data_IF_419318802855
#
_entry.id   IF_419318802855
#
_cell.length_a   1.000
_cell.length_b   1.000
_cell.length_c   1.000
_cell.angle_alpha   90.00
_cell.angle_beta   90.00
_cell.angle_gamma   90.00
#
_symmetry.space_group_name_H-M   'P 1'
#
loop_
_entity.id
_entity.type
_entity.pdbx_description
1 polymer ?
#
# COMPACT_ATOMS: atom_id res chain seq x y z
N UNK A 1 7.99 -10.33 -6.76
CA UNK A 1 7.74 -10.95 -5.88
C UNK A 1 6.53 -10.92 -6.02
N UNK A 2 5.59 -11.83 -5.12
CA UNK A 2 4.46 -11.95 -5.10
C UNK A 2 3.44 -10.64 -4.19
N UNK A 3 4.50 -10.12 -3.38
CA UNK A 3 3.43 -8.87 -3.15
C UNK A 3 3.59 -8.04 -3.85
N UNK A 4 4.44 -7.46 -4.34
CA UNK A 4 4.38 -6.81 -5.50
C UNK A 4 3.03 -6.99 -6.94
N UNK A 5 3.75 -8.26 -7.24
CA UNK A 5 1.85 -8.74 -7.99
C UNK A 5 0.86 -8.88 -7.57
N UNK A 6 0.61 -8.70 -6.23
CA UNK A 6 -0.29 -8.57 -6.09
C UNK A 6 -1.03 -7.10 -5.59
N UNK A 7 0.02 -6.20 -5.94
CA UNK A 7 -0.46 -4.91 -5.11
C UNK A 7 -0.85 -4.07 -7.22
N UNK A 8 0.03 -5.08 -8.15
CA UNK A 8 -0.46 -4.08 -9.53
C UNK A 8 -1.43 -4.83 -9.92
N UNK A 9 -2.13 -6.09 -9.40
CA UNK A 9 -3.30 -6.56 -9.88
C UNK A 9 -4.53 -6.18 -9.33
N UNK A 10 -4.32 -5.39 -8.21
CA UNK A 10 -5.30 -4.84 -7.13
C UNK A 10 -5.50 -3.33 -7.36
N UNK A 11 -4.44 -2.65 -8.01
CA UNK A 11 -4.41 -1.32 -7.97
C UNK A 11 -4.73 -1.06 -9.40
N UNK A 12 -4.99 -1.83 -10.79
CA UNK A 12 -5.13 -1.79 -11.96
C UNK A 12 -6.79 -2.05 -12.16
N UNK A 13 -7.10 -1.98 -11.17
CA UNK A 13 -9.23 -1.18 -11.13
C UNK A 13 -8.96 0.10 -11.02
N UNK A 14 -8.44 0.60 -10.42
CA UNK A 14 -8.23 1.46 -9.56
C UNK A 14 -7.63 2.77 -10.72
N UNK A 15 -8.36 3.87 -11.06
CA UNK A 15 -7.81 4.64 -11.77
C UNK A 15 -7.88 6.53 -11.51
N UNK A 16 -6.57 6.83 -11.00
CA UNK A 16 -6.77 8.08 -10.24
C UNK A 16 -7.23 9.46 -11.08
N UNK A 17 -7.47 9.20 -12.38
CA UNK A 17 -7.95 9.99 -13.43
C UNK A 17 -9.07 10.40 -13.27
N UNK A 18 -10.19 8.55 -13.08
CA UNK A 18 -11.34 9.19 -12.94
C UNK A 18 -11.90 10.22 -11.83
N UNK A 19 -10.58 10.64 -11.32
CA UNK A 19 -10.90 11.40 -9.84
C UNK A 19 -10.94 12.76 -9.98
N UNK A 20 -10.15 12.71 -11.41
CA UNK A 20 -9.96 14.37 -11.47
C UNK A 20 -8.26 14.42 -11.65
N UNK A 21 -7.47 13.57 -11.14
CA UNK A 21 -6.02 13.43 -11.03
C UNK A 21 -5.05 13.95 -12.25
N UNK A 22 -4.75 15.05 -12.24
CA UNK A 22 -3.96 15.49 -13.39
C UNK A 22 -2.57 14.82 -13.76
N UNK A 23 -2.04 14.93 -15.18
CA UNK A 23 -1.37 13.68 -15.48
C UNK A 23 -0.19 14.24 -14.46
N UNK A 24 0.87 12.69 -14.27
CA UNK A 24 2.02 12.53 -13.36
C UNK A 24 2.01 11.23 -12.78
N UNK A 25 2.89 11.18 -11.78
CA UNK A 25 3.26 10.21 -10.87
C UNK A 25 3.07 10.86 -9.85
N UNK A 26 2.20 9.51 -8.55
CA UNK A 26 2.18 10.40 -7.69
C UNK A 26 2.85 8.95 -6.68
N UNK A 27 3.34 8.90 -5.36
CA UNK A 27 3.78 7.85 -4.87
C UNK A 27 2.77 8.15 -3.54
N UNK A 28 2.16 6.91 -2.76
CA UNK A 28 1.13 6.98 -2.07
C UNK A 28 2.04 6.47 -0.76
N UNK A 29 2.83 6.74 0.33
CA UNK A 29 3.55 5.68 1.85
C UNK A 29 1.96 5.12 2.66
N UNK A 30 2.39 3.75 2.73
CA UNK A 30 1.17 3.38 3.62
C UNK A 30 1.83 2.78 4.81
N UNK A 31 1.97 3.37 6.17
CA UNK A 31 2.30 2.77 7.49
C UNK A 31 1.13 1.61 7.67
N UNK A 32 1.81 0.65 8.10
CA UNK A 32 1.07 -0.27 9.32
C UNK A 32 1.97 -1.04 9.60
N UNK A 33 1.24 -1.98 11.10
CA UNK A 33 1.74 -2.71 11.49
C UNK A 33 1.53 -4.32 11.27
N UNK A 34 2.94 -4.82 11.42
CA UNK A 34 2.91 -6.62 10.84
C UNK A 34 3.23 -7.46 12.51
N UNK A 35 2.06 -7.77 12.91
CA UNK A 35 1.77 -8.19 14.20
C UNK A 35 3.22 -9.89 13.81
N UNK A 36 3.43 -10.32 15.06
CA UNK A 36 4.29 -11.48 15.15
C UNK A 36 4.02 -12.86 14.45
N UNK A 37 2.62 -12.63 14.04
CA UNK A 37 1.79 -13.93 12.92
C UNK A 37 1.69 -13.37 11.84
N UNK A 38 1.96 -12.00 11.28
CA UNK A 38 2.14 -11.07 10.10
C UNK A 38 0.89 -10.74 10.03
N UNK A 39 -0.15 -10.49 10.86
CA UNK A 39 -1.44 -9.89 10.59
C UNK A 39 -1.57 -8.28 10.76
N UNK A 40 -1.66 -7.65 10.03
CA UNK A 40 -1.47 -6.38 9.62
C UNK A 40 -2.66 -5.75 10.72
N UNK A 41 -2.10 -4.51 11.18
CA UNK A 41 -3.11 -3.94 11.91
C UNK A 41 -2.32 -2.35 11.59
N UNK A 42 -3.53 -1.26 11.89
CA UNK A 42 -2.64 -0.09 12.35
C UNK A 42 -2.56 0.50 10.80
N UNK A 43 -3.27 0.53 9.90
CA UNK A 43 -2.98 0.72 8.34
C UNK A 43 -3.36 1.85 8.70
N UNK A 44 -2.41 2.66 7.63
CA UNK A 44 -2.90 4.53 7.26
C UNK A 44 -1.65 5.05 6.62
N UNK A 45 -2.38 6.16 5.61
CA UNK A 45 -1.25 6.64 4.53
C UNK A 45 -0.55 7.73 5.37
N UNK A 46 0.58 8.06 4.73
CA UNK A 46 1.46 8.93 5.25
C UNK A 46 1.22 10.52 4.47
N UNK A 47 0.53 10.52 2.96
CA UNK A 47 0.93 11.24 1.80
C UNK A 47 -0.63 11.49 1.98
N UNK A 48 -0.88 12.94 1.23
CA UNK A 48 -2.20 13.32 1.17
C UNK A 48 -2.16 14.03 -0.28
N UNK A 49 -1.86 13.27 -1.49
CA UNK A 49 -2.14 13.12 -3.09
C UNK A 49 -3.67 13.55 -3.13
N UNK A 50 -4.70 12.89 -2.33
CA UNK A 50 -6.20 13.07 -2.57
C UNK A 50 -6.60 12.41 -4.02
N UNK A 51 -7.52 12.39 -4.91
CA UNK A 51 -8.16 12.33 -5.93
C UNK A 51 -8.62 10.57 -5.28
N UNK A 52 -8.77 9.65 -4.41
CA UNK A 52 -8.84 8.64 -3.89
C UNK A 52 -7.63 7.52 -3.94
N UNK A 53 -6.24 8.08 -4.21
CA UNK A 53 -5.47 7.56 -4.07
C UNK A 53 -4.65 6.91 -2.79
N UNK A 54 -5.16 7.73 -1.40
CA UNK A 54 -4.56 6.76 -0.35
C UNK A 54 -5.64 6.40 -0.21
N UNK A 55 -7.05 6.68 0.00
CA UNK A 55 -8.17 4.88 0.20
C UNK A 55 -7.79 3.72 -0.73
N UNK A 56 -7.26 3.96 -1.90
CA UNK A 56 -7.15 2.68 -2.71
C UNK A 56 -5.64 2.28 -2.24
N UNK A 57 -5.12 3.15 -1.49
CA UNK A 57 -3.50 2.38 -1.23
C UNK A 57 -3.78 1.72 -0.06
N UNK A 58 -4.51 2.32 1.50
CA UNK A 58 -4.65 1.59 2.47
C UNK A 58 -5.56 0.51 2.21
N UNK A 59 -6.58 0.49 1.18
CA UNK A 59 -7.62 -1.03 0.91
C UNK A 59 -6.92 -1.78 0.14
N UNK A 60 -5.72 -1.86 -0.46
CA UNK A 60 -4.89 -2.88 -1.01
C UNK A 60 -4.48 -3.52 0.11
N UNK A 61 -3.68 -2.58 1.14
CA UNK A 61 -3.05 -3.12 1.76
C UNK A 61 -3.69 -3.97 2.73
N UNK A 62 -5.07 -2.98 3.48
CA UNK A 62 -5.76 -4.34 4.42
C UNK A 62 -6.32 -5.55 3.53
N UNK A 63 -6.95 -5.30 2.19
CA UNK A 63 -7.11 -6.80 1.55
C UNK A 63 -5.87 -7.52 1.11
N UNK A 64 -4.45 -7.18 1.68
CA UNK A 64 -3.55 -8.40 1.27
C UNK A 64 -3.50 -9.20 1.69
N UNK A 65 -2.32 -10.04 1.59
CA UNK A 65 -2.13 -11.59 1.74
C UNK A 65 -1.41 -10.90 3.13
N UNK A 66 -1.10 -12.20 3.95
CA UNK A 66 -0.35 -11.77 5.49
C UNK A 66 0.98 -11.16 4.81
N UNK A 67 1.78 -10.99 5.86
CA UNK A 67 2.90 -10.25 5.64
C UNK A 67 4.23 -11.16 6.25
N UNK A 68 5.36 -11.12 6.13
CA UNK A 68 6.07 -12.11 6.54
C UNK A 68 6.63 -11.10 7.96
N UNK A 69 6.27 -11.79 9.31
CA UNK A 69 6.81 -10.93 10.32
C UNK A 69 8.31 -10.74 9.93
N UNK A 70 8.91 -9.43 11.22
CA UNK A 70 10.12 -9.42 11.44
C UNK A 70 10.96 -10.35 12.19
N UNK A 71 11.62 -10.36 12.66
CA UNK A 71 12.84 -11.44 13.26
C UNK A 71 13.66 -10.80 13.85
N UNK A 72 13.99 -11.23 15.33
CA UNK A 72 14.98 -11.02 16.18
C UNK A 72 14.98 -11.39 16.93
N UNK A 73 16.13 -11.79 17.05
CA UNK A 73 16.97 -12.88 18.02
C UNK A 73 16.11 -13.80 17.70
N UNK A 74 16.41 -14.35 16.65
CA UNK A 74 15.47 -15.74 16.19
C UNK A 74 14.17 -15.70 16.60
N UNK A 75 13.44 -14.60 16.85
CA UNK A 75 12.11 -14.37 16.80
C UNK A 75 11.15 -13.72 16.02
N UNK A 76 9.92 -14.13 15.65
CA UNK A 76 9.06 -13.08 15.03
C UNK A 76 8.69 -12.10 16.21
N UNK A 77 8.55 -10.74 15.97
CA UNK A 77 8.20 -9.74 16.22
C UNK A 77 7.27 -8.88 15.92
N UNK A 78 6.99 -8.09 16.12
CA UNK A 78 5.80 -6.82 15.59
C UNK A 78 6.60 -5.74 15.11
N UNK A 79 6.50 -5.51 13.92
CA UNK A 79 6.99 -4.59 13.42
C UNK A 79 6.24 -2.98 12.75
N UNK A 80 6.70 -1.94 12.16
CA UNK A 80 6.49 -0.58 11.34
C UNK A 80 6.51 -1.14 10.62
N UNK A 81 5.82 -1.09 9.35
CA UNK A 81 6.40 -1.07 7.61
C UNK A 81 5.76 0.24 7.33
N UNK A 82 6.66 0.14 5.79
CA UNK A 82 5.99 1.28 5.01
C UNK A 82 6.43 0.28 3.55
N UNK A 83 5.04 0.69 2.91
CA UNK A 83 5.15 0.35 1.67
C UNK A 83 4.20 1.61 0.71
N UNK A 84 5.53 1.39 0.17
CA UNK A 84 5.28 2.95 -1.02
C UNK A 84 4.37 1.97 -2.12
N UNK A 85 3.56 3.00 -2.51
CA UNK A 85 2.43 2.62 -3.71
C UNK A 85 2.38 3.72 -4.65
N UNK A 86 2.93 3.63 -6.18
CA UNK A 86 2.98 4.07 -6.82
C UNK A 86 2.05 4.38 -7.88
N UNK A 87 1.25 5.56 -8.13
CA UNK A 87 0.17 5.76 -9.19
C UNK A 87 0.27 6.39 -10.15
N UNK A 88 0.12 5.82 -11.27
CA UNK A 88 0.53 6.62 -12.62
C UNK A 88 -0.57 7.45 -13.48
N UNK A 89 -0.61 8.43 -13.90
CA UNK A 89 -1.90 9.13 -15.11
C UNK A 89 -1.05 9.56 -16.19
N UNK A 90 -1.79 9.17 -16.84
CA UNK A 90 -1.05 9.55 -18.30
C UNK A 90 -2.24 10.46 -18.84
N UNK A 91 -1.62 11.45 -19.78
CA UNK A 91 -2.01 12.25 -20.22
C UNK A 91 -2.66 11.87 -21.70
N UNK A 92 -3.37 12.18 -22.28
CA UNK A 92 -4.66 12.15 -23.18
C UNK A 92 -3.43 12.44 -24.70
#
# INVERSE_FOLDING_TARGET
AKWRQFLERNLSSFNPADEGAPAGTYTTYVQFVVDKEGNISDVRALTNHGYGMEDAAVRVIKKGPKWNPAIQNQRQVKAYRKQPITFRVESE
#
